data_IF_350707939948
#
_entry.id   IF_350707939948
#
_cell.length_a   1.000
_cell.length_b   1.000
_cell.length_c   1.000
_cell.angle_alpha   90.00
_cell.angle_beta   90.00
_cell.angle_gamma   90.00
#
_symmetry.space_group_name_H-M   'P 1'
#
loop_
_entity.id
_entity.type
_entity.pdbx_description
1 polymer ?
#
# COMPACT_ATOMS: atom_id res chain seq x y z
N UNK A 1 -3.72 -32.39 -3.03
CA UNK A 1 -2.78 -31.02 -2.57
C UNK A 1 -3.53 -29.77 -3.14
N UNK A 2 -4.52 -28.78 -2.40
CA UNK A 2 -4.92 -28.02 -2.88
C UNK A 2 -4.43 -26.62 -3.16
N UNK A 3 -4.83 -26.15 -4.60
CA UNK A 3 -3.66 -24.71 -4.78
C UNK A 3 -3.94 -23.92 -3.61
N UNK A 4 -3.07 -23.79 -3.25
CA UNK A 4 -3.13 -22.29 -2.45
C UNK A 4 -2.58 -21.50 -4.47
N UNK A 5 -3.51 -20.29 -3.73
CA UNK A 5 -3.50 -18.35 -4.76
C UNK A 5 -1.90 -19.05 -4.78
N UNK A 6 -1.54 -18.76 -6.20
CA UNK A 6 -0.03 -18.63 -6.28
C UNK A 6 0.54 -17.21 -5.68
N UNK A 7 1.05 -17.00 -5.08
CA UNK A 7 1.18 -15.68 -4.24
C UNK A 7 2.74 -15.38 -4.94
N UNK A 8 2.79 -14.53 -5.55
CA UNK A 8 4.36 -13.71 -6.38
C UNK A 8 5.12 -12.97 -5.03
N UNK A 9 5.46 -13.64 -4.34
CA UNK A 9 6.70 -12.74 -3.15
C UNK A 9 7.05 -11.34 -3.48
N UNK A 10 7.46 -11.37 -4.59
CA UNK A 10 8.07 -9.69 -4.96
C UNK A 10 6.81 -8.67 -5.48
N UNK A 11 5.40 -9.24 -5.42
CA UNK A 11 4.69 -8.10 -4.93
C UNK A 11 4.32 -8.01 -4.10
N UNK A 12 4.55 -8.94 -2.64
CA UNK A 12 4.00 -8.60 -1.16
C UNK A 12 5.26 -8.43 -0.15
N UNK A 13 6.38 -7.89 -0.65
CA UNK A 13 7.49 -7.34 -0.45
C UNK A 13 7.82 -6.26 -0.51
N UNK A 14 8.12 -5.21 -0.06
CA UNK A 14 8.61 -3.38 -0.19
C UNK A 14 10.05 -3.95 -1.05
N UNK A 15 10.13 -3.23 -2.20
CA UNK A 15 11.14 -3.59 -2.87
C UNK A 15 12.62 -3.17 -2.74
N UNK A 16 13.33 -3.77 -2.78
CA UNK A 16 14.92 -3.23 -2.72
C UNK A 16 15.19 -1.62 -3.07
N UNK A 17 15.83 -1.09 -2.30
CA UNK A 17 16.72 0.15 -2.09
C UNK A 17 17.83 -0.17 -2.39
N UNK A 18 18.37 0.66 -3.87
CA UNK A 18 19.68 0.90 -3.96
C UNK A 18 20.50 1.77 -2.84
N UNK A 19 21.76 1.41 -2.73
CA UNK A 19 22.76 2.32 -1.78
C UNK A 19 22.83 3.59 -1.83
N UNK A 20 22.78 3.86 -3.59
CA UNK A 20 22.92 5.79 -4.11
C UNK A 20 21.36 6.15 -3.85
N UNK A 21 20.41 5.35 -3.18
CA UNK A 21 18.79 6.20 -3.04
C UNK A 21 19.54 7.05 -2.16
N UNK A 22 18.81 8.36 -2.26
CA UNK A 22 18.98 10.04 -1.73
C UNK A 22 17.78 9.74 -0.96
N UNK A 23 18.16 9.82 0.25
CA UNK A 23 17.15 9.82 1.98
C UNK A 23 16.65 11.76 1.32
N UNK A 24 15.03 11.54 1.15
CA UNK A 24 14.40 12.23 1.12
C UNK A 24 13.70 12.89 2.07
N UNK A 25 15.08 13.44 3.25
CA UNK A 25 14.12 14.12 4.68
C UNK A 25 13.40 14.30 4.60
N UNK A 26 12.37 15.24 3.84
CA UNK A 26 11.19 16.33 3.73
C UNK A 26 10.36 15.47 3.69
N UNK A 27 10.28 14.43 2.86
CA UNK A 27 9.27 13.58 2.64
C UNK A 27 8.89 12.82 3.66
N UNK A 28 10.11 11.68 3.80
CA UNK A 28 9.99 10.89 5.16
C UNK A 28 9.61 11.62 6.10
N UNK A 29 9.53 12.77 7.07
CA UNK A 29 9.03 13.75 8.16
C UNK A 29 7.49 13.88 8.12
N UNK A 30 7.52 14.35 6.34
CA UNK A 30 6.24 14.39 6.68
C UNK A 30 5.25 12.89 6.26
N UNK A 31 6.00 11.82 5.92
CA UNK A 31 5.03 10.72 6.04
C UNK A 31 5.32 10.14 7.61
N UNK A 32 5.81 9.88 8.30
CA UNK A 32 6.50 10.38 10.18
C UNK A 32 4.86 10.64 10.84
N UNK A 33 4.76 12.05 9.85
CA UNK A 33 3.49 12.81 11.07
C UNK A 33 2.51 12.15 10.21
N UNK A 34 2.52 11.84 8.97
CA UNK A 34 1.02 12.02 8.28
C UNK A 34 0.84 10.35 8.06
N UNK A 35 1.82 9.24 8.31
CA UNK A 35 0.96 7.68 8.41
C UNK A 35 0.37 7.49 9.71
N UNK A 36 -0.13 8.02 10.74
CA UNK A 36 -1.61 7.52 11.32
C UNK A 36 -2.82 8.24 10.77
N UNK A 37 -2.86 8.89 9.93
CA UNK A 37 -4.15 9.15 9.02
C UNK A 37 -4.87 8.26 8.43
N UNK A 38 -6.03 7.99 8.01
CA UNK A 38 -6.77 6.49 7.46
C UNK A 38 -6.15 6.23 6.27
N UNK A 39 -6.29 7.50 5.16
CA UNK A 39 -5.46 6.83 4.41
C UNK A 39 -4.27 8.28 4.03
N UNK A 40 -3.11 7.91 3.25
CA UNK A 40 -2.23 8.58 2.46
C UNK A 40 -2.31 8.23 1.05
N UNK A 41 -2.56 9.31 0.47
CA UNK A 41 -2.42 8.87 -1.43
C UNK A 41 -1.44 9.77 -1.34
N UNK A 42 -0.57 8.83 -2.33
CA UNK A 42 0.84 9.36 -2.94
C UNK A 42 0.97 9.16 -4.95
N UNK A 43 0.36 10.81 -5.25
CA UNK A 43 -0.33 10.49 -6.46
C UNK A 43 0.78 11.50 -7.39
N UNK A 44 1.25 10.53 -8.75
CA UNK A 44 2.28 11.15 -9.24
C UNK A 44 2.54 10.51 -10.65
N UNK A 45 2.91 11.07 -11.76
CA UNK A 45 3.27 10.02 -12.96
C UNK A 45 4.21 8.96 -12.57
N UNK A 46 4.59 8.37 -13.69
CA UNK A 46 5.83 7.52 -13.39
C UNK A 46 7.14 8.49 -13.17
N UNK A 47 8.22 7.81 -12.71
CA UNK A 47 9.73 8.73 -12.68
C UNK A 47 9.76 8.95 -11.08
N UNK A 48 8.33 9.39 -10.74
CA UNK A 48 8.77 10.73 -9.59
C UNK A 48 8.97 9.99 -8.01
N UNK A 49 9.54 8.86 -7.98
CA UNK A 49 10.08 8.26 -6.98
C UNK A 49 8.98 7.53 -5.74
N UNK A 50 7.92 7.50 -6.11
CA UNK A 50 6.77 7.29 -5.24
C UNK A 50 6.61 5.64 -4.25
N UNK A 51 7.48 5.03 -5.21
CA UNK A 51 7.30 3.04 -4.56
C UNK A 51 9.07 3.07 -3.93
N UNK A 52 10.09 4.36 -4.41
CA UNK A 52 10.94 4.30 -3.98
C UNK A 52 10.76 5.41 -2.50
N UNK A 53 10.22 6.02 -2.51
CA UNK A 53 10.05 7.19 -1.07
C UNK A 53 9.45 6.10 -0.28
N UNK A 54 8.55 4.97 -0.50
CA UNK A 54 7.90 4.48 0.30
C UNK A 54 8.70 3.22 0.78
N UNK A 55 9.07 2.98 -0.04
CA UNK A 55 10.41 1.48 0.44
C UNK A 55 11.49 2.12 1.51
N UNK A 56 11.76 3.25 1.19
CA UNK A 56 12.70 3.77 2.19
C UNK A 56 12.10 4.22 3.35
N UNK A 57 10.61 4.66 3.49
CA UNK A 57 10.07 4.69 4.81
C UNK A 57 10.05 3.90 5.43
N UNK A 58 9.51 2.36 4.87
CA UNK A 58 9.43 1.13 5.12
C UNK A 58 10.19 0.78 5.92
N UNK A 59 12.54 1.05 5.17
CA UNK A 59 13.37 0.85 6.09
C UNK A 59 13.52 1.35 7.17
N UNK A 60 13.17 2.96 7.24
CA UNK A 60 14.02 3.67 8.76
C UNK A 60 12.32 3.91 9.46
N UNK A 61 10.97 3.28 9.40
CA UNK A 61 10.58 3.53 10.02
C UNK A 61 10.15 2.09 11.19
N UNK A 62 9.50 2.61 12.38
CA UNK A 62 9.26 1.42 13.49
C UNK A 62 7.84 0.94 13.01
N UNK A 63 6.99 2.05 11.88
CA UNK A 63 5.46 1.32 11.47
C UNK A 63 5.73 0.24 10.98
N UNK A 64 5.02 -1.30 11.20
CA UNK A 64 4.79 -2.07 10.23
C UNK A 64 4.64 -1.66 8.89
N UNK A 65 5.09 -2.06 8.02
CA UNK A 65 4.96 -1.97 6.42
C UNK A 65 4.63 -3.16 5.54
N UNK A 66 3.50 -3.21 5.40
CA UNK A 66 2.75 -4.03 4.66
C UNK A 66 2.48 -3.65 3.22
N UNK A 67 2.96 -4.83 2.42
CA UNK A 67 3.14 -4.00 0.83
C UNK A 67 2.41 -5.27 -0.07
N UNK A 68 1.41 -4.62 -1.01
CA UNK A 68 1.36 -5.40 -2.34
C UNK A 68 1.03 -4.49 -3.43
N UNK A 69 2.04 -4.85 -3.93
CA UNK A 69 2.48 -4.36 -5.60
C UNK A 69 1.04 -4.70 -6.60
N UNK A 70 0.43 -3.86 -7.16
CA UNK A 70 -0.55 -4.46 -8.08
C UNK A 70 -0.54 -4.43 -9.55
N UNK A 71 -0.77 -5.51 -10.25
CA UNK A 71 -0.25 -5.42 -11.75
C UNK A 71 -2.09 -5.76 -11.51
N UNK A 72 -1.76 -6.35 -13.71
CA UNK A 72 -3.16 -6.18 -14.20
C UNK A 72 -4.00 -7.54 -14.13
N UNK A 73 -3.29 -8.08 -13.19
CA UNK A 73 -3.70 -9.77 -12.93
C UNK A 73 -4.79 -9.92 -11.96
N UNK A 74 -4.35 -8.53 -11.14
CA UNK A 74 -5.27 -8.58 -9.82
C UNK A 74 -6.10 -7.77 -9.79
N UNK A 75 -7.05 -8.21 -10.63
CA UNK A 75 -8.68 -7.40 -11.18
C UNK A 75 -9.73 -7.87 -10.37
N UNK A 76 -9.23 -9.93 -10.19
CA UNK A 76 -10.71 -10.45 -9.17
C UNK A 76 -10.58 -10.44 -8.04
N UNK A 77 -11.55 -10.58 -7.10
CA UNK A 77 -11.65 -10.34 -5.73
C UNK A 77 -11.21 -11.52 -5.04
N UNK A 78 -10.66 -12.70 -5.45
CA UNK A 78 -10.20 -13.67 -4.94
C UNK A 78 -8.92 -13.80 -4.77
N UNK A 79 -8.00 -13.18 -5.67
CA UNK A 79 -6.94 -13.00 -6.23
C UNK A 79 -6.55 -11.83 -5.20
N UNK A 80 -7.45 -10.96 -5.37
CA UNK A 80 -6.76 -9.25 -4.24
C UNK A 80 -7.03 -9.91 -3.09
N UNK A 81 -8.13 -10.72 -2.54
CA UNK A 81 -7.75 -10.15 -1.28
C UNK A 81 -6.56 -11.98 -1.09
N UNK A 82 -6.46 -12.49 -1.31
CA UNK A 82 -5.63 -13.73 -1.43
C UNK A 82 -4.05 -12.89 -1.20
N UNK A 83 -3.78 -11.97 -2.28
CA UNK A 83 -2.65 -11.15 -2.09
C UNK A 83 -2.63 -10.23 -0.74
N UNK A 84 -3.86 -9.84 -0.36
CA UNK A 84 -3.85 -9.09 1.01
C UNK A 84 -3.38 -9.25 2.27
N UNK A 85 -4.18 -11.05 2.20
CA UNK A 85 -3.49 -11.77 3.38
C UNK A 85 -2.35 -11.95 2.65
N UNK A 86 -1.40 -12.14 2.11
CA UNK A 86 -0.55 -13.07 1.69
C UNK A 86 0.65 -11.33 2.18
N UNK A 87 0.21 -10.10 1.93
CA UNK A 87 1.03 -9.23 2.37
C UNK A 87 1.05 -8.98 3.67
N UNK A 88 0.10 -9.29 4.75
CA UNK A 88 0.20 -8.95 6.19
C UNK A 88 1.00 -10.55 6.70
N UNK A 89 0.98 -11.43 6.17
CA UNK A 89 1.48 -13.13 6.25
C UNK A 89 3.15 -12.99 6.34
N UNK A 90 3.61 -11.74 5.55
CA UNK A 90 5.00 -11.99 5.40
C UNK A 90 5.47 -11.37 6.92
N UNK A 91 4.95 -10.62 7.48
CA UNK A 91 5.17 -10.10 8.75
C UNK A 91 4.15 -10.90 10.14
N UNK A 92 3.17 -11.62 9.38
CA UNK A 92 2.35 -12.47 10.64
C UNK A 92 2.08 -14.16 10.41
N UNK A 93 2.79 -14.91 9.93
CA UNK A 93 2.37 -15.89 9.35
C UNK A 93 1.26 -16.58 9.39
N UNK A 94 0.41 -16.39 10.85
CA UNK A 94 -0.57 -16.70 10.93
C UNK A 94 -1.97 -16.08 10.88
N UNK A 95 -1.57 -15.30 9.92
CA UNK A 95 -2.85 -14.62 9.92
C UNK A 95 -4.05 -14.46 8.89
N UNK A 96 -5.16 -14.23 9.04
CA UNK A 96 -6.21 -14.84 8.36
C UNK A 96 -6.47 -16.38 7.89
N UNK A 97 -6.57 -17.19 9.05
CA UNK A 97 -6.22 -18.82 8.65
C UNK A 97 -8.07 -18.55 8.13
N UNK A 98 -8.94 -18.32 8.71
CA UNK A 98 -9.84 -18.49 8.10
C UNK A 98 -11.05 -17.92 6.66
N UNK A 99 -10.03 -16.76 6.61
CA UNK A 99 -10.29 -15.97 5.04
C UNK A 99 -9.58 -16.91 4.38
N UNK A 100 -8.45 -17.50 4.45
CA UNK A 100 -7.78 -18.72 3.57
C UNK A 100 -8.41 -19.88 3.52
N UNK A 101 -8.90 -20.71 4.14
CA UNK A 101 -10.07 -21.49 4.52
C UNK A 101 -10.83 -20.99 3.11
N UNK A 102 -11.35 -20.37 3.42
CA UNK A 102 -13.07 -20.00 2.80
C UNK A 102 -12.89 -19.61 1.07
N UNK A 103 -11.33 -18.51 0.91
CA UNK A 103 -10.84 -18.68 -0.60
C UNK A 103 -10.38 -19.87 -1.23
N UNK A 104 -10.37 -20.96 -0.72
CA UNK A 104 -10.07 -22.12 -1.08
C UNK A 104 -11.05 -23.07 -1.55
N UNK A 105 -12.29 -22.66 -1.04
CA UNK A 105 -13.93 -23.46 -1.33
C UNK A 105 -13.92 -22.75 -2.73
N UNK A 106 -14.01 -23.69 -3.86
CA UNK A 106 -14.58 -23.21 -5.50
C UNK A 106 -15.86 -24.27 -5.45
N UNK A 107 -16.53 -23.61 -6.65
CA UNK A 107 -17.77 -24.58 -7.56
C UNK A 107 -18.89 -24.60 -6.81
N UNK A 108 -19.69 -25.05 -6.40
CA UNK A 108 -21.08 -24.72 -6.01
C UNK A 108 -21.29 -24.78 -4.16
N UNK A 109 -20.04 -24.67 -3.40
CA UNK A 109 -19.45 -24.20 -1.89
C UNK A 109 -18.87 -23.49 -2.20
N UNK A 110 -18.34 -22.32 -3.19
CA UNK A 110 -17.70 -21.56 -3.05
C UNK A 110 -18.71 -20.30 -2.26
N UNK A 111 -17.65 -19.54 -1.38
CA UNK A 111 -18.97 -18.30 0.12
C UNK A 111 -18.86 -17.29 -1.13
N UNK A 112 -20.20 -16.39 -1.01
CA UNK A 112 -20.33 -15.00 -1.23
C UNK A 112 -19.10 -14.17 -1.55
N UNK A 113 -18.55 -13.28 -2.48
CA UNK A 113 -17.64 -12.20 -1.76
C UNK A 113 -17.50 -11.46 -0.58
N UNK A 114 -18.78 -10.93 -0.28
CA UNK A 114 -19.20 -10.13 0.63
C UNK A 114 -18.78 -11.06 2.24
N UNK A 115 -18.94 -12.28 2.26
CA UNK A 115 -19.27 -13.43 3.00
C UNK A 115 -17.41 -13.68 3.44
N UNK A 116 -16.67 -13.67 2.44
CA UNK A 116 -15.13 -13.72 2.68
C UNK A 116 -14.76 -12.69 3.32
N UNK A 117 -15.01 -11.21 2.63
CA UNK A 117 -14.61 -9.75 3.25
C UNK A 117 -14.97 -9.08 4.26
N UNK A 118 -16.04 -9.72 4.47
CA UNK A 118 -16.52 -9.18 6.39
C UNK A 118 -15.44 -10.64 6.87
N UNK A 119 -15.14 -12.03 7.04
CA UNK A 119 -14.33 -12.28 7.50
C UNK A 119 -12.95 -11.80 7.44
N UNK A 120 -12.29 -11.34 6.19
CA UNK A 120 -10.91 -10.92 6.54
C UNK A 120 -11.07 -9.68 7.09
N UNK A 121 -12.34 -8.55 7.15
CA UNK A 121 -12.34 -7.60 7.87
C UNK A 121 -12.32 -7.78 9.41
N UNK A 122 -13.07 -8.68 9.75
CA UNK A 122 -13.06 -9.32 11.11
C UNK A 122 -11.30 -9.63 11.87
N UNK A 123 -10.78 -10.79 10.89
CA UNK A 123 -9.42 -10.84 11.15
C UNK A 123 -8.30 -9.93 11.05
N UNK A 124 -9.03 -8.82 10.39
CA UNK A 124 -7.72 -7.27 10.64
C UNK A 124 -7.78 -7.47 11.88
N UNK A 125 -8.65 -7.28 12.79
CA UNK A 125 -9.44 -6.97 13.96
C UNK A 125 -7.92 -7.53 14.81
N UNK A 126 -7.32 -8.65 14.43
CA UNK A 126 -6.80 -9.18 15.45
C UNK A 126 -4.68 -9.10 15.07
N UNK A 127 -4.76 -7.98 14.48
CA UNK A 127 -3.53 -7.01 13.68
C UNK A 127 -3.11 -7.05 15.25
N UNK A 128 -1.75 -6.99 15.80
CA UNK A 128 -1.02 -6.03 17.08
C UNK A 128 -1.58 -4.60 16.70
N UNK A 129 -1.34 -4.58 18.25
CA UNK A 129 -2.07 -2.65 18.87
C UNK A 129 -0.71 -1.67 17.94
N UNK A 130 0.56 -2.35 17.81
CA UNK A 130 1.00 -1.55 16.91
C UNK A 130 1.16 -1.05 15.72
N UNK A 131 1.23 0.72 15.62
CA UNK A 131 0.64 0.98 14.33
C UNK A 131 1.03 0.38 12.71
N UNK A 132 0.46 -0.22 11.90
CA UNK A 132 0.48 -0.59 10.68
C UNK A 132 0.26 0.54 9.45
N UNK A 133 0.86 -0.27 8.16
CA UNK A 133 0.33 0.93 7.54
C UNK A 133 0.71 -0.04 5.96
N UNK A 134 -0.78 -0.66 4.91
CA UNK A 134 -0.69 -0.90 4.34
C UNK A 134 -0.38 -0.08 2.50
N UNK A 135 0.88 -0.71 1.88
CA UNK A 135 0.88 0.06 0.89
C UNK A 135 0.05 -0.90 -0.41
N UNK A 136 -0.48 -0.14 -1.01
CA UNK A 136 -0.83 -0.39 -2.38
C UNK A 136 -0.35 0.59 -3.34
N UNK A 137 0.40 -0.48 -4.24
CA UNK A 137 0.98 0.33 -5.33
C UNK A 137 1.08 -0.28 -6.21
N UNK A 138 0.82 0.41 -7.17
CA UNK A 138 0.57 1.09 -8.66
C UNK A 138 -1.00 0.62 -9.07
N UNK A 139 -1.64 1.16 -7.72
CA UNK A 139 -3.02 1.33 -7.69
C UNK A 139 -3.93 1.24 -9.07
N UNK A 140 -3.44 2.51 -9.73
CA UNK A 140 -3.75 2.79 -11.12
C UNK A 140 -3.99 1.44 -12.19
N UNK A 141 -3.53 0.54 -12.21
CA UNK A 141 -3.51 -0.63 -12.77
C UNK A 141 -4.83 -1.63 -12.60
N UNK A 142 -5.39 -1.13 -11.74
CA UNK A 142 -6.67 -2.38 -10.83
C UNK A 142 -7.94 -1.23 -10.76
N UNK A 143 -8.02 0.19 -10.93
CA UNK A 143 -9.27 1.40 -10.56
C UNK A 143 -9.97 1.37 -11.18
N UNK A 144 -10.38 0.50 -11.94
CA UNK A 144 -11.36 0.65 -13.10
C UNK A 144 -12.22 -0.73 -12.50
N UNK A 145 -11.90 -1.70 -11.96
CA UNK A 145 -12.48 -3.09 -11.55
C UNK A 145 -13.48 -2.58 -10.68
N UNK A 146 -14.09 -2.93 -10.63
CA UNK A 146 -15.48 -3.28 -9.86
C UNK A 146 -15.09 -3.90 -8.20
N UNK A 147 -14.58 -4.97 -8.42
CA UNK A 147 -14.28 -5.85 -6.88
C UNK A 147 -13.45 -5.36 -6.33
N UNK A 148 -12.22 -5.04 -7.30
CA UNK A 148 -10.96 -3.94 -6.04
C UNK A 148 -11.85 -2.93 -5.53
N UNK A 149 -12.63 -2.16 -6.32
CA UNK A 149 -13.44 -0.76 -5.18
C UNK A 149 -14.34 -0.90 -4.36
N UNK A 150 -14.61 -2.33 -4.79
CA UNK A 150 -15.91 -2.56 -3.82
C UNK A 150 -15.01 -3.30 -2.15
N UNK A 151 -13.97 -3.88 -2.55
CA UNK A 151 -12.97 -4.46 -1.15
C UNK A 151 -12.62 -3.43 -0.96
N UNK A 152 -11.73 -2.30 -1.44
CA UNK A 152 -10.87 -0.89 -0.67
C UNK A 152 -11.75 -0.32 0.02
N UNK A 153 -13.30 0.06 -0.74
CA UNK A 153 -14.56 0.68 0.05
C UNK A 153 -14.73 0.50 1.24
N UNK A 154 -14.71 -1.09 1.31
CA UNK A 154 -15.39 -1.81 2.48
C UNK A 154 -14.46 -1.97 3.55
N UNK A 155 -12.77 -1.72 3.33
CA UNK A 155 -11.58 -1.91 3.81
C UNK A 155 -11.15 -0.39 4.30
N UNK A 156 -11.72 0.65 3.87
CA UNK A 156 -11.72 2.32 4.32
C UNK A 156 -12.44 2.49 5.08
N UNK A 157 -13.86 1.82 5.32
CA UNK A 157 -15.07 1.92 5.82
C UNK A 157 -14.54 0.97 7.54
N UNK A 158 -14.47 0.30 7.68
CA UNK A 158 -14.24 -0.94 8.37
C UNK A 158 -13.14 -1.59 9.08
N UNK A 159 -12.08 -1.22 8.33
CA UNK A 159 -10.67 -1.96 8.89
C UNK A 159 -10.66 -1.24 9.71
N UNK A 160 -9.74 -1.78 11.25
CA UNK A 160 -9.28 -1.09 12.38
C UNK A 160 -8.64 0.12 12.00
N UNK A 161 -9.19 0.60 12.88
CA UNK A 161 -8.35 2.25 12.97
C UNK A 161 -6.67 2.58 12.93
N UNK A 162 -5.88 1.65 13.53
CA UNK A 162 -4.91 1.44 13.95
C UNK A 162 -4.07 0.86 12.01
N UNK A 163 -4.89 0.93 11.42
CA UNK A 163 -4.28 0.42 9.98
C UNK A 163 -4.47 1.27 9.13
N UNK A 164 -3.28 2.15 8.68
CA UNK A 164 -3.22 3.35 7.38
C UNK A 164 -3.33 2.28 5.93
N UNK A 165 -3.71 2.99 5.29
CA UNK A 165 -4.24 2.82 3.88
C UNK A 165 -3.13 3.90 3.10
N UNK A 166 -2.20 3.03 2.72
CA UNK A 166 -0.92 3.87 1.92
C UNK A 166 -1.31 3.59 0.53
N UNK A 167 -2.00 4.54 -0.46
CA UNK A 167 -2.19 4.51 -1.89
C UNK A 167 -1.54 5.31 -2.45
N UNK A 168 -0.73 4.23 -3.71
CA UNK A 168 0.36 4.63 -4.40
C UNK A 168 -0.61 4.71 -5.71
N UNK A 169 -0.40 5.97 -6.67
CA UNK A 169 -1.60 5.50 -8.13
C UNK A 169 -0.43 6.85 -9.04
N UNK A 170 -0.68 6.54 -10.30
CA UNK A 170 -0.49 7.97 -11.26
C UNK A 170 -1.67 9.05 -11.34
N UNK A 171 -3.12 8.11 -10.81
CA UNK A 171 -3.92 9.41 -11.40
C UNK A 171 -4.99 9.06 -9.62
N UNK A 172 -6.13 9.90 -9.52
CA UNK A 172 -6.51 10.11 -8.21
C UNK A 172 -7.60 8.62 -8.43
N UNK A 173 -7.80 7.90 -7.39
CA UNK A 173 -8.54 6.67 -7.64
C UNK A 173 -9.45 7.23 -7.33
N UNK A 174 -10.74 6.33 -8.02
CA UNK A 174 -11.72 6.67 -7.91
C UNK A 174 -12.13 5.75 -6.36
N UNK A 175 -12.53 6.45 -5.70
CA UNK A 175 -12.60 6.11 -3.75
C UNK A 175 -13.25 6.90 -3.51
N UNK A 176 -14.44 6.98 -2.71
CA UNK A 176 -15.38 7.66 -1.51
C UNK A 176 -14.31 8.64 -0.52
N UNK A 177 -13.71 9.73 -0.82
CA UNK A 177 -13.03 9.47 -0.10
C UNK A 177 -13.44 10.85 0.88
N UNK A 178 -14.67 11.54 0.25
CA UNK A 178 -14.62 13.18 0.67
C UNK A 178 -15.06 13.47 1.89
N UNK A 179 -15.33 12.30 2.60
CA UNK A 179 -16.12 12.44 3.73
C UNK A 179 -14.97 11.87 4.88
N UNK A 180 -13.61 11.35 4.28
CA UNK A 180 -12.03 10.97 5.31
C UNK A 180 -11.55 12.19 4.96
N UNK A 181 -11.67 13.04 3.87
CA UNK A 181 -11.28 14.46 3.78
C UNK A 181 -11.46 15.73 4.53
N UNK A 182 -13.28 15.71 4.55
CA UNK A 182 -13.59 16.69 5.61
C UNK A 182 -13.15 16.30 7.26
N UNK A 183 -12.87 15.22 7.68
CA UNK A 183 -12.16 14.54 8.98
C UNK A 183 -11.02 14.79 8.66
N UNK A 184 -10.15 15.28 8.02
CA UNK A 184 -8.76 15.12 8.19
C UNK A 184 -8.15 13.97 7.99
N UNK A 185 -8.76 12.97 7.69
CA UNK A 185 -8.35 11.69 7.50
C UNK A 185 -7.46 11.19 6.46
N UNK A 186 -7.26 12.13 5.02
CA UNK A 186 -6.48 11.89 4.22
C UNK A 186 -5.34 12.81 4.20
N UNK A 187 -4.25 12.52 4.32
CA UNK A 187 -2.53 13.08 3.48
C UNK A 187 -2.69 12.60 2.39
N UNK A 188 -2.14 13.77 1.41
CA UNK A 188 -1.81 13.77 -0.06
C UNK A 188 -0.37 14.06 -0.34
N UNK A 189 0.47 13.36 -1.02
CA UNK A 189 1.79 13.92 -1.78
C UNK A 189 1.09 14.01 -3.00
N UNK A 190 1.54 15.09 -3.75
CA UNK A 190 1.44 15.29 -5.21
C UNK A 190 2.74 15.65 -6.01
N UNK A 191 2.64 15.09 -7.45
CA UNK A 191 3.53 15.45 -8.18
C UNK A 191 4.85 16.97 -7.48
N UNK A 192 3.47 17.52 -7.61
CA UNK A 192 4.18 19.10 -6.79
C UNK A 192 5.26 18.60 -5.81
N UNK A 193 5.00 18.17 -4.90
CA UNK A 193 5.47 17.97 -3.54
C UNK A 193 6.69 16.72 -3.35
N UNK A 194 6.35 15.88 -4.74
CA UNK A 194 7.64 14.79 -5.17
C UNK A 194 8.60 15.37 -6.07
N UNK A 195 8.50 16.28 -6.45
CA UNK A 195 9.64 16.93 -7.80
C UNK A 195 11.15 17.22 -6.10
N UNK A 196 12.16 16.85 -7.00
CA UNK A 196 13.64 17.33 -5.70
C UNK A 196 13.37 19.16 -5.73
N UNK A 197 13.70 19.54 -4.81
CA UNK A 197 13.36 21.19 -4.32
C UNK A 197 15.27 21.08 -4.73
N UNK A 198 15.40 22.53 -4.69
CA UNK A 198 16.94 22.79 -4.97
C UNK A 198 18.00 22.21 -4.17
N UNK A 199 17.79 22.06 -2.86
CA UNK A 199 18.38 21.11 -1.64
C UNK A 199 18.99 19.78 -2.11
N UNK A 200 17.46 18.86 -2.13
CA UNK A 200 17.74 16.93 -2.90
C UNK A 200 18.23 17.44 -4.05
N UNK A 201 18.38 18.33 -4.90
CA UNK A 201 19.00 18.54 -6.10
C UNK A 201 20.43 18.18 -6.09
N UNK A 202 20.67 19.09 -5.06
CA UNK A 202 22.10 19.34 -4.71
C UNK A 202 22.95 18.21 -4.21
N UNK A 203 22.03 17.54 -3.19
CA UNK A 203 22.50 16.26 -2.67
C UNK A 203 22.65 15.00 -3.60
N UNK A 204 21.30 15.10 -4.46
CA UNK A 204 21.57 13.99 -5.54
C UNK A 204 22.56 14.08 -6.21
N UNK A 205 23.34 15.41 -7.06
CA UNK A 205 24.41 15.62 -7.88
C UNK A 205 25.33 15.38 -6.45
N UNK A 206 25.51 15.86 -5.64
CA UNK A 206 26.81 15.32 -4.88
C UNK A 206 27.18 13.65 -4.94
N UNK A 207 25.67 13.03 -3.90
CA UNK A 207 26.21 11.88 -3.60
C UNK A 207 26.19 10.56 -4.08
N UNK A 208 25.12 10.93 -5.41
CA UNK A 208 25.09 9.84 -6.95
C UNK A 208 25.70 9.91 -7.54
N UNK A 209 25.79 11.42 -7.90
CA UNK A 209 26.73 11.01 -9.01
C UNK A 209 28.16 12.00 -8.94
N UNK A 210 28.46 12.28 -7.95
CA UNK A 210 29.98 12.53 -7.42
C UNK A 210 30.15 14.08 -8.07
N UNK A 211 28.94 14.44 -8.66
CA UNK A 211 29.43 16.01 -9.36
C UNK A 211 28.68 17.55 -8.39
N UNK A 212 29.60 18.25 -9.07
CA UNK A 212 28.87 19.77 -8.10
C UNK A 212 28.18 20.01 -9.08
N UNK A 213 27.22 20.92 -8.64
CA UNK A 213 26.43 22.10 -9.50
C UNK A 213 26.94 23.12 -9.24
N UNK A 214 27.06 23.74 -10.95
CA UNK A 214 27.56 24.85 -10.83
C UNK A 214 26.31 25.92 -10.89
N UNK A 215 26.32 26.82 -10.23
CA UNK A 215 25.42 27.74 -9.70
C UNK A 215 24.52 28.26 -11.10
#
# INVERSE_FOLDING_TARGET
>A
MISEYPVQISKVQAPPLREETLERVRLLDWLRIKIHRRVVLVIAEAGYGKTTLLADFSRRSRVRVLWFRLDRGDRDWVGFIAYLVAAIRIHLPDFAPVTQSLLRETGGSAPPRDSVLDTFIRELGDLPADPTALVLDDLHVVDDSIDVRHILRELLARAPERLTFVLISRKQPPLPLARLRALGEVAELRTSDLRFDAAETEQLFRETYALALEP
#
